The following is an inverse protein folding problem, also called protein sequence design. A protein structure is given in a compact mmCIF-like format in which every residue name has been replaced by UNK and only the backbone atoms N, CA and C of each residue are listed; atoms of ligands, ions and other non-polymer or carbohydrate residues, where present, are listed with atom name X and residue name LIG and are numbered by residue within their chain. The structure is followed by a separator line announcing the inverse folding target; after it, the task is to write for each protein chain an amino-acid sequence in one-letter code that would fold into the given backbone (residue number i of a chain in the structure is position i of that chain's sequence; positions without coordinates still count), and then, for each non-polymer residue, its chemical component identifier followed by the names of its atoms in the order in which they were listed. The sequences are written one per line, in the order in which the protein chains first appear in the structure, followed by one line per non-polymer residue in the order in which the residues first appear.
data_IF_368992676840
#
_entry.id   IF_368992676840
#
_cell.length_a   1.000
_cell.length_b   1.000
_cell.length_c   1.000
_cell.angle_alpha   90.00
_cell.angle_beta   90.00
_cell.angle_gamma   90.00
#
_symmetry.space_group_name_H-M   'P 1'
#
loop_
_entity.id
_entity.type
_entity.pdbx_description
1 polymer ?
#
# COMPACT_ATOMS: atom_id res chain seq x y z
N UNK A 1 -16.62 19.00 -4.88
CA UNK A 1 -16.94 17.67 -3.91
C UNK A 1 -15.53 17.83 -2.75
N UNK A 2 -15.93 17.86 -2.07
CA UNK A 2 -14.11 17.78 -1.18
C UNK A 2 -14.39 15.98 -0.61
N UNK A 3 -13.20 15.77 -1.41
CA UNK A 3 -13.02 14.62 -0.72
C UNK A 3 -12.23 13.82 0.31
N UNK A 4 -12.40 13.40 1.57
CA UNK A 4 -11.51 13.16 2.46
C UNK A 4 -10.30 12.47 2.11
N UNK A 5 -10.54 11.40 0.99
CA UNK A 5 -9.94 10.23 0.26
C UNK A 5 -9.90 10.64 -1.33
N UNK A 6 -8.55 10.76 -1.54
CA UNK A 6 -8.03 11.22 -3.34
C UNK A 6 -7.25 9.77 -3.29
N UNK A 7 -7.59 9.31 -4.47
CA UNK A 7 -7.29 8.24 -5.35
C UNK A 7 -6.19 8.60 -6.46
N UNK A 8 -5.24 8.55 -6.78
CA UNK A 8 -4.13 9.17 -7.64
C UNK A 8 -3.98 7.67 -8.23
N UNK A 9 -4.22 7.54 -9.95
CA UNK A 9 -3.71 6.64 -10.75
C UNK A 9 -2.08 6.81 -11.46
N UNK A 10 -1.07 6.44 -11.31
CA UNK A 10 0.13 6.10 -12.29
C UNK A 10 -0.06 4.98 -13.33
N UNK A 11 -0.61 5.62 -14.67
CA UNK A 11 -0.44 4.49 -15.47
C UNK A 11 0.20 3.35 -15.85
N UNK A 12 1.68 3.53 -15.60
CA UNK A 12 3.18 3.47 -16.24
C UNK A 12 3.52 2.09 -15.31
N UNK A 13 3.04 1.88 -13.81
CA UNK A 13 2.92 1.34 -12.68
C UNK A 13 1.75 0.70 -12.87
N UNK A 14 0.89 1.03 -12.83
CA UNK A 14 -0.50 0.57 -12.54
C UNK A 14 -0.66 0.82 -10.81
N UNK A 15 -0.31 1.79 -10.00
CA UNK A 15 -0.10 1.87 -9.30
C UNK A 15 -1.17 3.00 -8.72
N UNK A 16 -1.74 2.96 -7.32
CA UNK A 16 -2.32 3.48 -6.54
C UNK A 16 -1.67 4.60 -5.86
N UNK A 17 -2.17 6.06 -5.86
CA UNK A 17 -1.63 6.74 -4.45
C UNK A 17 -2.96 7.33 -3.96
N UNK A 18 -2.80 7.17 -2.98
CA UNK A 18 -3.89 7.53 -1.40
C UNK A 18 -3.25 9.20 -0.88
N UNK A 19 -4.48 9.89 -1.26
CA UNK A 19 -4.06 10.92 0.29
C UNK A 19 -5.57 10.91 0.80
N UNK A 20 -5.14 10.57 2.25
CA UNK A 20 -6.36 10.61 3.33
C UNK A 20 -6.40 12.36 4.04
N UNK A 21 -7.23 13.06 4.09
CA UNK A 21 -6.87 14.36 4.40
C UNK A 21 -8.28 14.26 5.58
N UNK A 22 -8.08 15.20 6.57
CA UNK A 22 -8.43 16.03 7.81
C UNK A 22 -9.28 17.15 7.18
N UNK A 23 -10.26 17.92 6.65
CA UNK A 23 -10.73 18.88 6.38
C UNK A 23 -10.73 20.36 6.92
N UNK A 24 -10.83 19.69 8.58
CA UNK A 24 -10.86 20.64 9.73
C UNK A 24 -9.24 21.46 9.65
N UNK A 25 -8.51 20.41 9.34
CA UNK A 25 -7.14 21.25 10.04
C UNK A 25 -6.17 20.91 8.63
N UNK A 26 -6.62 20.53 7.40
CA UNK A 26 -6.06 20.02 6.04
C UNK A 26 -4.62 19.03 5.84
N UNK A 27 -4.53 18.71 7.50
CA UNK A 27 -3.76 17.45 7.51
C UNK A 27 -3.44 16.60 6.71
N UNK A 28 -2.89 15.88 6.26
CA UNK A 28 -2.75 14.70 5.03
C UNK A 28 -1.70 13.91 5.46
N UNK A 29 -2.30 12.52 4.98
CA UNK A 29 -1.47 11.44 4.95
C UNK A 29 -0.82 10.91 3.17
N UNK A 30 -0.22 10.48 2.65
CA UNK A 30 -0.21 10.21 0.98
C UNK A 30 -0.03 8.51 1.66
N UNK A 31 -0.17 7.49 0.87
CA UNK A 31 0.05 5.77 0.65
C UNK A 31 0.81 5.64 -0.27
N UNK A 32 1.69 4.93 -0.69
CA UNK A 32 2.77 4.61 -2.07
C UNK A 32 2.48 5.49 -3.30
N UNK A 33 3.17 6.73 -2.76
CA UNK A 33 3.80 7.52 -3.71
C UNK A 33 4.22 6.86 -5.08
N UNK A 34 4.45 7.43 -5.97
CA UNK A 34 5.53 6.78 -7.40
C UNK A 34 6.15 8.53 -7.33
N UNK A 35 7.62 7.93 -7.61
CA UNK A 35 8.88 9.09 -7.80
C UNK A 35 8.37 9.56 -8.77
N UNK A 36 7.46 9.34 -10.46
CA UNK A 36 7.47 10.01 -11.50
C UNK A 36 6.21 10.83 -11.50
N UNK A 37 5.67 10.86 -10.20
CA UNK A 37 4.53 11.48 -9.94
C UNK A 37 4.43 12.52 -9.10
N UNK A 38 5.60 12.31 -8.45
CA UNK A 38 6.03 13.37 -7.11
C UNK A 38 4.78 14.93 -7.64
N UNK A 39 5.63 15.69 -8.87
CA UNK A 39 5.43 17.06 -9.48
C UNK A 39 3.71 16.88 -9.56
N UNK A 40 2.91 15.84 -9.87
CA UNK A 40 1.18 15.93 -9.50
C UNK A 40 1.18 15.94 -8.15
N UNK A 41 1.76 15.26 -7.61
CA UNK A 41 1.31 15.27 -5.82
C UNK A 41 1.29 16.26 -5.44
N UNK A 42 3.07 16.77 -5.25
CA UNK A 42 2.92 18.05 -5.18
C UNK A 42 2.18 19.83 -5.47
N UNK A 43 2.05 19.21 -6.51
CA UNK A 43 0.96 20.41 -7.17
C UNK A 43 -0.74 20.46 -6.56
N UNK A 44 -1.05 18.79 -6.27
CA UNK A 44 -2.75 18.52 -5.27
C UNK A 44 -2.30 19.13 -3.97
N UNK A 45 -1.55 18.96 -3.25
CA UNK A 45 -1.18 19.18 -2.30
C UNK A 45 -1.24 20.76 -2.26
N UNK A 46 -0.34 21.57 -2.59
CA UNK A 46 -0.45 23.16 -3.14
C UNK A 46 -1.43 23.83 -3.46
N UNK A 47 -2.69 22.74 -4.63
CA UNK A 47 -4.03 23.60 -4.56
C UNK A 47 -4.95 23.12 -3.84
N UNK A 48 -4.85 22.26 -3.01
CA UNK A 48 -5.59 21.73 -1.97
C UNK A 48 -5.38 22.30 -0.45
N UNK A 49 -3.84 23.09 -0.46
CA UNK A 49 -3.41 23.98 0.74
C UNK A 49 -3.03 22.70 1.87
N UNK A 50 -2.72 21.52 1.56
CA UNK A 50 -2.42 20.42 2.36
C UNK A 50 -1.48 20.61 3.15
N UNK A 51 -1.85 20.19 4.77
CA UNK A 51 0.00 19.62 5.13
C UNK A 51 0.03 18.15 5.39
N UNK A 52 1.37 18.37 4.46
CA UNK A 52 1.17 16.67 4.77
C UNK A 52 2.00 16.06 5.96
N UNK A 53 1.71 15.51 6.46
CA UNK A 53 1.99 14.52 7.81
C UNK A 53 2.67 13.59 7.64
N UNK A 54 2.49 12.75 7.06
CA UNK A 54 3.49 11.56 6.64
C UNK A 54 3.48 10.59 5.06
N UNK A 55 4.55 10.59 4.88
CA UNK A 55 4.34 9.78 3.58
C UNK A 55 5.05 8.13 3.96
N UNK A 56 3.64 7.36 3.43
CA UNK A 56 3.72 6.02 4.39
C UNK A 56 3.77 5.39 2.96
N UNK A 57 4.16 4.11 3.17
CA UNK A 57 4.39 2.34 2.25
C UNK A 57 3.91 1.54 3.18
N UNK A 58 3.12 0.90 2.00
CA UNK A 58 2.35 -0.20 2.66
C UNK A 58 3.72 -1.59 2.42
N UNK A 59 4.67 -1.69 1.54
CA UNK A 59 5.60 -2.25 1.12
C UNK A 59 7.13 -1.39 0.84
N UNK A 60 7.65 -2.30 0.66
CA UNK A 60 9.11 -2.17 -0.30
C UNK A 60 8.56 -2.96 -1.21
N UNK A 61 7.93 -1.83 -2.70
CA UNK A 61 7.31 -2.09 -4.07
C UNK A 61 8.62 -2.44 -5.05
N UNK A 62 8.17 -3.17 -6.04
CA UNK A 62 9.54 -3.71 -6.97
C UNK A 62 8.94 -3.45 -8.04
N UNK A 63 8.17 -2.77 -8.55
CA UNK A 63 7.15 -2.21 -9.67
C UNK A 63 7.33 -0.49 -10.34
N UNK A 64 8.30 -0.05 -9.26
CA UNK A 64 8.18 1.44 -9.38
C UNK A 64 8.91 1.75 -8.00
N UNK A 65 9.61 3.36 -8.24
CA UNK A 65 10.31 3.77 -7.69
C UNK A 65 9.28 4.89 -6.50
N UNK A 66 9.84 5.00 -5.25
CA UNK A 66 8.34 5.40 -4.13
C UNK A 66 8.66 7.07 -4.37
N UNK A 67 8.00 7.99 -4.46
CA UNK A 67 8.46 9.40 -4.06
C UNK A 67 8.47 9.75 -2.68
N UNK A 68 8.64 9.02 -1.32
CA UNK A 68 8.50 9.17 -0.16
C UNK A 68 9.54 10.61 -0.01
N UNK A 69 10.39 9.75 -0.18
CA UNK A 69 11.81 10.84 0.49
C UNK A 69 11.53 12.55 -0.59
N UNK A 70 11.32 12.62 -1.53
CA UNK A 70 11.32 13.48 -2.50
C UNK A 70 9.59 14.72 -1.90
N UNK A 71 8.88 13.61 -1.60
CA UNK A 71 7.33 14.38 -0.58
C UNK A 71 7.75 14.34 0.46
N UNK A 72 8.97 14.14 1.36
CA UNK A 72 9.70 14.37 3.03
C UNK A 72 10.08 15.54 2.50
N UNK A 73 11.12 15.92 1.47
CA UNK A 73 12.02 16.52 1.23
C UNK A 73 11.11 18.43 0.84
N UNK A 74 10.06 18.62 0.44
CA UNK A 74 9.66 19.12 -0.05
C UNK A 74 8.20 19.73 0.83
N UNK A 75 8.11 19.33 1.81
CA UNK A 75 6.62 19.24 2.83
C UNK A 75 7.16 19.25 4.05
N UNK A 76 8.68 18.87 4.34
CA UNK A 76 8.37 18.47 5.81
C UNK A 76 8.79 17.53 6.55
N UNK A 77 7.36 16.58 5.67
CA UNK A 77 6.56 15.32 6.64
C UNK A 77 7.61 14.57 6.86
N UNK A 78 7.23 13.69 7.88
CA UNK A 78 7.81 12.28 8.18
C UNK A 78 7.74 11.02 7.18
N UNK A 79 8.38 10.25 6.98
CA UNK A 79 8.01 9.05 6.19
C UNK A 79 7.46 8.00 7.04
N UNK A 80 6.90 7.10 6.73
CA UNK A 80 6.37 6.05 7.70
C UNK A 80 6.55 4.55 6.84
N UNK A 81 7.18 3.40 7.46
CA UNK A 81 6.78 2.59 6.39
C UNK A 81 6.89 1.17 7.61
N UNK A 82 6.33 -0.09 7.25
CA UNK A 82 6.46 -1.15 8.11
C UNK A 82 7.86 -1.52 8.41
N UNK A 83 7.97 -1.79 9.83
CA UNK A 83 9.77 -2.46 10.17
C UNK A 83 9.83 -3.42 9.76
N UNK A 84 9.16 -4.49 9.13
CA UNK A 84 9.67 -5.58 8.42
C UNK A 84 10.03 -5.72 6.95
N UNK A 85 9.76 -4.42 6.19
CA UNK A 85 10.12 -4.61 5.17
C UNK A 85 11.44 -3.80 4.19
N UNK A 86 12.33 -3.78 5.49
CA UNK A 86 14.14 -2.97 5.63
C UNK A 86 14.35 -2.03 4.80
N UNK A 87 13.08 -0.96 4.86
CA UNK A 87 12.95 0.64 4.54
C UNK A 87 13.45 1.22 6.06
N UNK A 88 14.51 1.19 5.93
CA UNK A 88 15.23 1.46 7.68
C UNK A 88 15.52 3.21 7.93
N UNK A 89 15.59 3.46 6.26
CA UNK A 89 15.53 5.75 6.92
C UNK A 89 13.99 5.94 6.88
N UNK A 90 13.26 5.11 7.13
CA UNK A 90 11.83 5.66 7.47
C UNK A 90 11.50 6.25 9.06
N UNK A 91 11.42 7.80 9.22
CA UNK A 91 11.21 8.03 10.50
C UNK A 91 10.10 7.41 11.40
N UNK A 92 9.64 6.78 11.42
CA UNK A 92 8.80 5.54 11.65
C UNK A 92 8.60 4.27 11.17
N UNK A 93 8.79 3.54 11.87
CA UNK A 93 8.97 2.16 11.59
C UNK A 93 7.29 1.67 12.08
N UNK A 94 6.70 1.32 11.66
CA UNK A 94 5.49 0.86 12.02
C UNK A 94 5.49 -0.88 12.17
N UNK A 95 4.34 -1.55 13.23
CA UNK A 95 4.45 -2.54 13.63
C UNK A 95 3.15 -3.15 13.93
N UNK A 96 2.40 -4.07 13.54
CA UNK A 96 1.05 -4.40 13.90
C UNK A 96 0.26 -3.86 15.34
N UNK A 97 -0.74 -2.90 14.74
CA UNK A 97 -1.84 -2.37 15.79
C UNK A 97 -1.24 -0.92 15.54
N UNK A 98 -0.19 -0.88 15.60
CA UNK A 98 0.19 0.76 16.00
C UNK A 98 -0.73 1.83 15.11
N UNK A 99 -1.09 2.87 15.27
CA UNK A 99 -1.77 4.21 14.86
C UNK A 99 -0.90 5.55 14.90
N UNK A 100 -1.40 5.72 13.43
CA UNK A 100 -0.77 7.29 13.13
C UNK A 100 -2.14 7.81 13.29
N UNK A 101 -1.44 9.10 14.05
CA UNK A 101 -2.46 10.08 14.54
C UNK A 101 -2.42 11.67 13.23
N UNK A 102 -3.41 12.02 12.96
CA UNK A 102 -3.33 13.22 11.81
C UNK A 102 -4.70 14.01 12.46
N UNK A 103 -4.68 15.37 12.03
CA UNK A 103 -5.52 15.90 12.10
C UNK A 103 -6.27 16.75 13.24
N UNK A 104 -7.76 16.08 13.70
CA UNK A 104 -8.37 16.93 14.98
C UNK A 104 -8.26 15.52 15.83
N UNK A 105 -8.40 14.49 15.10
CA UNK A 105 -8.55 12.99 15.70
C UNK A 105 -8.75 11.78 15.06
N UNK A 106 -7.93 11.86 13.30
CA UNK A 106 -7.82 10.86 12.29
C UNK A 106 -6.89 9.91 12.74
N UNK A 107 -7.42 8.50 12.69
CA UNK A 107 -6.55 7.29 13.11
C UNK A 107 -5.78 6.00 12.15
N UNK A 108 -5.28 6.27 11.60
CA UNK A 108 -4.33 5.17 10.76
C UNK A 108 -4.17 4.18 11.21
N UNK A 109 -4.87 2.80 11.27
CA UNK A 109 -4.44 2.28 12.08
C UNK A 109 -3.74 1.02 10.85
N UNK A 110 -2.42 0.86 11.53
CA UNK A 110 -1.70 -0.82 10.83
C UNK A 110 -2.21 -1.94 11.07
N UNK A 111 -1.89 -2.77 10.21
CA UNK A 111 -2.66 -4.03 10.27
C UNK A 111 -1.59 -5.31 9.59
N UNK A 112 -0.25 -5.85 9.88
CA UNK A 112 0.69 -6.55 9.48
C UNK A 112 -0.22 -7.76 8.81
N UNK A 113 0.16 -7.43 7.81
CA UNK A 113 -0.40 -8.61 6.42
C UNK A 113 0.59 -9.17 5.76
N UNK A 114 1.83 -9.77 5.77
CA UNK A 114 2.70 -10.80 5.41
C UNK A 114 2.28 -11.84 4.41
N UNK A 115 3.22 -12.11 3.61
CA UNK A 115 2.98 -13.22 2.79
C UNK A 115 3.14 -12.31 1.07
N UNK A 116 3.21 -11.01 0.51
CA UNK A 116 3.13 -10.61 -0.56
C UNK A 116 4.68 -10.57 -0.76
N UNK A 117 5.05 -9.68 0.65
CA UNK A 117 6.74 -9.31 1.10
C UNK A 117 6.53 -9.77 2.74
N UNK A 118 7.69 -9.96 3.16
CA UNK A 118 7.74 -9.88 4.58
C UNK A 118 7.31 -9.20 5.73
N UNK A 119 7.44 -7.96 5.37
CA UNK A 119 6.82 -7.15 6.14
C UNK A 119 5.73 -6.29 5.49
N UNK A 120 4.68 -6.61 4.14
CA UNK A 120 3.70 -5.95 3.86
C UNK A 120 2.89 -6.04 4.57
N UNK A 121 1.57 -4.62 5.01
CA UNK A 121 1.16 -3.64 6.18
C UNK A 121 -0.05 -3.34 5.10
N UNK A 122 -1.42 -3.50 5.91
CA UNK A 122 -2.15 -2.46 5.36
C UNK A 122 -2.98 -1.81 6.53
N UNK A 123 -3.95 -1.07 6.24
CA UNK A 123 -4.21 0.76 6.75
C UNK A 123 -5.66 0.54 6.65
N UNK A 124 -6.10 0.62 7.91
CA UNK A 124 -7.41 0.98 7.77
C UNK A 124 -7.75 2.14 8.51
N UNK A 125 -8.68 3.25 7.99
CA UNK A 125 -9.28 4.05 8.36
C UNK A 125 -10.67 4.66 7.63
N UNK A 126 -11.52 4.66 8.79
CA UNK A 126 -12.82 5.59 8.28
C UNK A 126 -13.70 4.33 7.02
N UNK A 127 -13.69 3.08 7.72
CA UNK A 127 -14.26 1.75 6.80
C UNK A 127 -13.42 1.19 5.48
N UNK A 128 -12.28 2.42 5.34
CA UNK A 128 -11.88 1.78 4.22
C UNK A 128 -10.35 1.21 4.79
N UNK A 129 -9.79 -0.12 3.66
CA UNK A 129 -9.11 -0.72 3.97
C UNK A 129 -7.61 -0.54 2.79
N UNK A 130 -6.73 -0.06 3.29
CA UNK A 130 -5.87 0.18 2.16
C UNK A 130 -4.83 -0.96 2.07
N UNK A 131 -4.77 -1.94 1.20
CA UNK A 131 -4.25 -2.84 0.99
C UNK A 131 -2.90 -3.37 0.55
N UNK A 132 -1.94 -2.12 0.05
CA UNK A 132 -1.70 -2.47 -0.39
C UNK A 132 -1.42 -3.70 -1.97
N UNK A 133 -0.27 -4.83 -1.50
CA UNK A 133 -0.36 -6.05 -2.69
C UNK A 133 -1.32 -7.04 -2.06
N UNK A 134 -1.46 -7.30 -0.46
CA UNK A 134 -1.99 -8.08 0.64
C UNK A 134 -3.42 -8.44 -0.32
N UNK A 135 -4.25 -7.96 -0.95
CA UNK A 135 -5.73 -8.14 -1.21
C UNK A 135 -5.81 -6.81 -2.44
N UNK A 136 -5.71 -7.45 -3.64
CA UNK A 136 -6.48 -6.99 -4.73
C UNK A 136 -8.03 -7.35 -5.12
N UNK A 137 -8.30 -6.30 -6.30
CA UNK A 137 -9.64 -5.97 -6.72
C UNK A 137 -9.71 -7.62 -7.72
N UNK A 138 -10.70 -8.79 -7.20
CA UNK A 138 -10.79 -10.06 -7.89
C UNK A 138 -9.32 -10.76 -8.12
N UNK A 139 -8.67 -10.73 -6.51
CA UNK A 139 -6.98 -10.93 -7.02
C UNK A 139 -6.41 -10.72 -5.18
N UNK A 140 -4.95 -11.08 -5.55
CA UNK A 140 -4.26 -10.85 -4.83
C UNK A 140 -2.70 -10.98 -5.20
N UNK A 141 -1.84 -10.28 -4.37
CA UNK A 141 -0.06 -10.01 -4.98
C UNK A 141 0.71 -11.54 -5.12
N UNK A 142 1.67 -11.36 -5.96
CA UNK A 142 2.68 -12.60 -5.69
C UNK A 142 2.87 -12.82 -4.74
N UNK A 143 3.71 -14.07 -4.64
CA UNK A 143 4.41 -14.02 -2.96
C UNK A 143 5.76 -14.88 -3.27
N UNK A 144 6.32 -14.98 -4.12
CA UNK A 144 7.13 -15.79 -4.75
C UNK A 144 8.56 -14.65 -4.75
N UNK A 145 8.32 -13.46 -4.23
CA UNK A 145 9.54 -12.88 -4.38
C UNK A 145 10.17 -12.11 -2.91
N UNK A 146 10.85 -11.16 -2.50
CA UNK A 146 11.21 -10.61 -1.13
C UNK A 146 10.55 -11.01 0.20
N UNK A 147 11.00 -12.72 0.04
CA UNK A 147 10.43 -12.92 1.63
C UNK A 147 8.70 -13.45 1.52
N UNK A 148 8.06 -13.16 0.69
CA UNK A 148 6.87 -13.71 -0.09
C UNK A 148 6.55 -15.15 0.64
N UNK A 149 5.44 -15.58 0.70
CA UNK A 149 4.70 -16.75 1.43
C UNK A 149 3.27 -17.22 1.41
N UNK A 150 2.94 -17.80 0.35
CA UNK A 150 1.13 -18.07 0.25
C UNK A 150 0.55 -18.39 1.30
N UNK A 151 1.13 -19.43 1.85
CA UNK A 151 0.26 -19.59 3.23
C UNK A 151 0.31 -18.34 4.48
N UNK A 152 1.12 -17.41 4.41
CA UNK A 152 1.18 -16.25 4.87
C UNK A 152 0.50 -15.58 4.43
N UNK A 153 0.11 -15.50 3.67
CA UNK A 153 -0.99 -14.36 2.65
C UNK A 153 -2.05 -14.79 2.94
N UNK A 154 -1.92 -16.25 2.75
CA UNK A 154 -3.75 -16.76 3.11
C UNK A 154 -4.12 -16.39 4.47
N UNK A 155 -3.41 -16.56 5.41
CA UNK A 155 -3.91 -16.75 6.67
C UNK A 155 -3.90 -15.04 6.77
N UNK A 156 -3.43 -14.25 6.73
CA UNK A 156 -2.94 -12.63 6.75
C UNK A 156 -4.54 -11.99 5.96
N UNK A 157 -4.92 -12.61 5.09
CA UNK A 157 -6.49 -11.73 4.83
C UNK A 157 -7.28 -12.64 5.55
N UNK A 158 -6.98 -13.58 5.87
CA UNK A 158 -8.34 -14.37 6.50
C UNK A 158 -8.55 -14.38 7.72
N UNK A 159 -7.15 -13.67 8.60
CA UNK A 159 -7.16 -13.73 9.88
C UNK A 159 -7.46 -11.41 10.26
N UNK A 160 -6.86 -10.72 9.19
CA UNK A 160 -6.62 -9.61 9.44
C UNK A 160 -7.80 -8.63 8.38
N UNK A 161 -7.99 -9.32 7.24
CA UNK A 161 -8.59 -8.39 5.98
C UNK A 161 -10.26 -8.90 6.12
N UNK A 162 -10.46 -10.15 5.74
CA UNK A 162 -11.92 -10.73 5.96
C UNK A 162 -12.63 -10.72 7.42
N UNK A 163 -11.66 -10.34 8.69
CA UNK A 163 -12.67 -10.36 9.80
C UNK A 163 -13.29 -8.43 9.61
N UNK A 164 -12.69 -7.85 8.77
CA UNK A 164 -13.44 -6.42 8.66
C UNK A 164 -14.91 -6.84 8.35
N UNK A 165 -15.83 -5.45 8.79
CA UNK A 165 -17.08 -5.53 8.12
C UNK A 165 -16.68 -5.86 6.88
N UNK A 166 -18.30 -6.61 6.17
CA UNK A 166 -18.29 -6.69 4.85
C UNK A 166 -18.15 -5.38 4.03
N UNK A 167 -18.89 -4.25 4.34
CA UNK A 167 -19.19 -3.06 4.06
C UNK A 167 -17.94 -2.08 3.66
N UNK A 168 -16.74 -2.47 4.73
CA UNK A 168 -15.56 -1.72 4.37
C UNK A 168 -14.57 -2.26 2.81
N UNK A 169 -14.78 -0.93 2.77
CA UNK A 169 -14.01 -0.40 1.11
C UNK A 169 -12.53 -1.08 1.12
N UNK A 170 -12.12 -1.87 -0.17
CA UNK A 170 -10.74 -1.90 -0.39
C UNK A 170 -10.17 -0.87 -1.55
N UNK A 171 -9.16 -0.66 -1.04
CA UNK A 171 -8.22 0.06 -1.82
C UNK A 171 -7.04 -0.64 -1.80
N UNK A 172 -6.77 -1.13 -3.13
CA UNK A 172 -5.44 -1.72 -3.41
C UNK A 172 -3.81 -1.22 -3.60
N UNK A 173 -2.69 -1.13 -3.64
CA UNK A 173 -2.08 -0.60 -4.94
C UNK A 173 -1.92 -0.70 -5.86
N UNK A 174 -2.20 -1.50 -7.07
CA UNK A 174 -2.39 -1.83 -7.88
C UNK A 174 -4.08 -2.20 -8.47
N UNK A 175 -4.52 -2.12 -9.82
CA UNK A 175 -5.42 -1.91 -10.44
C UNK A 175 -4.82 -2.43 -12.05
N UNK A 176 -5.12 -3.45 -12.67
CA UNK A 176 -4.79 -3.58 -13.92
C UNK A 176 -6.21 -3.92 -15.19
N UNK A 177 -7.31 -3.83 -14.56
CA UNK A 177 -8.65 -3.80 -15.26
C UNK A 177 -9.46 -2.55 -15.36
N UNK A 178 -9.46 -1.61 -14.61
CA UNK A 178 -9.71 -0.33 -14.71
C UNK A 178 -11.06 0.02 -13.66
N UNK A 179 -10.56 -1.13 -12.18
CA UNK A 179 -11.62 -0.93 -10.83
C UNK A 179 -10.48 0.22 -9.98
N UNK A 180 -10.92 0.57 -9.32
CA UNK A 180 -10.70 1.63 -8.06
C UNK A 180 -10.81 0.97 -6.84
N UNK A 181 -12.27 0.49 -6.49
CA UNK A 181 -12.60 -0.25 -5.47
C UNK A 181 -13.33 -1.18 -5.70
N UNK A 182 -13.14 -1.75 -4.28
CA UNK A 182 -13.84 -3.22 -4.32
C UNK A 182 -14.33 -2.91 -2.44
N UNK A 183 -14.87 -3.60 -2.35
CA UNK A 183 -15.61 -4.38 -1.03
C UNK A 183 -15.11 -5.53 0.28
N UNK A 184 -14.95 -5.80 1.21
CA UNK A 184 -14.48 -6.96 1.85
C UNK A 184 -15.54 -7.75 1.52
N UNK A 185 -16.61 -7.64 1.61
CA UNK A 185 -17.72 -8.63 1.29
C UNK A 185 -17.54 -9.24 -0.24
N UNK A 186 -17.17 -8.48 -1.17
CA UNK A 186 -17.41 -8.91 -2.53
C UNK A 186 -16.00 -9.30 -2.86
N UNK A 187 -14.92 -9.46 -2.17
CA UNK A 187 -13.90 -9.74 -2.03
C UNK A 187 -14.39 -11.76 -1.89
N UNK A 188 -14.52 -11.73 -0.09
CA UNK A 188 -14.49 -12.96 0.38
C UNK A 188 -15.59 -13.87 -0.88
N UNK A 189 -16.59 -12.92 -1.28
CA UNK A 189 -17.54 -14.11 -2.44
C UNK A 189 -17.43 -14.32 -3.67
N UNK A 190 -16.21 -13.27 -3.89
CA UNK A 190 -15.70 -13.71 -6.12
C UNK A 190 -14.83 -13.34 -6.19
N UNK A 191 -13.22 -13.06 -5.43
CA UNK A 191 -12.04 -12.69 -5.59
C UNK A 191 -11.78 -14.24 -6.23
N UNK A 192 -10.81 -14.58 -7.37
CA UNK A 192 -10.58 -15.04 -8.05
C UNK A 192 -9.36 -15.99 -7.38
N UNK A 193 -8.92 -15.52 -6.56
CA UNK A 193 -7.80 -16.66 -5.58
C UNK A 193 -8.34 -16.95 -4.71
N UNK A 194 -9.20 -16.52 -4.16
CA UNK A 194 -9.55 -16.81 -2.59
C UNK A 194 -10.70 -17.05 -2.54
N UNK A 195 -11.89 -16.71 -3.11
CA UNK A 195 -13.45 -17.21 -2.67
C UNK A 195 -13.67 -19.04 -2.62
N UNK A 196 -14.29 -19.29 -1.78
CA UNK A 196 -14.19 -20.89 -1.68
C UNK A 196 -13.06 -21.95 -1.91
N UNK A 197 -12.05 -21.18 -1.33
CA UNK A 197 -10.59 -21.81 -1.18
C UNK A 197 -9.89 -22.10 -0.50
N UNK A 198 -9.94 -23.50 0.27
CA UNK A 198 -8.96 -23.94 1.38
C UNK A 198 -7.36 -23.39 1.06
N UNK A 199 -6.97 -23.21 2.52
CA UNK A 199 -5.54 -23.29 2.28
C UNK A 199 -4.64 -23.75 1.31
N UNK A 200 -4.81 -24.89 1.45
CA UNK A 200 -4.19 -25.67 0.56
C UNK A 200 -4.07 -25.11 -0.96
N UNK A 201 -5.11 -24.84 -0.84
CA UNK A 201 -5.66 -25.03 -3.24
C UNK A 201 -4.82 -23.59 -3.21
N UNK A 202 -5.03 -22.71 -2.38
CA UNK A 202 -4.25 -21.40 -2.65
C UNK A 202 -3.33 -21.47 -2.56
N UNK A 203 -2.55 -22.06 -1.55
CA UNK A 203 -1.06 -22.23 -1.63
C UNK A 203 -0.31 -23.06 -3.32
N UNK A 204 -1.29 -24.08 -3.81
CA UNK A 204 -1.16 -24.69 -4.88
C UNK A 204 -1.15 -24.23 -5.96
N UNK A 205 -2.32 -22.84 -5.60
CA UNK A 205 -2.85 -22.20 -7.16
C UNK A 205 -1.37 -20.81 -7.06
N UNK A 206 -1.04 -20.46 -6.24
CA UNK A 206 0.05 -19.46 -5.91
C UNK A 206 1.54 -19.56 -6.44
N UNK A 207 1.90 -21.19 -6.14
CA UNK A 207 2.91 -21.71 -6.99
C UNK A 207 3.02 -22.03 -8.05
N UNK A 208 2.11 -22.20 -9.33
CA UNK A 208 1.66 -22.26 -10.10
C UNK A 208 1.11 -21.29 -11.07
N UNK A 209 1.30 -19.90 -10.36
CA UNK A 209 1.56 -18.67 -11.25
C UNK A 209 2.44 -18.85 -11.74
N UNK A 210 2.27 -18.42 -13.35
CA UNK A 210 3.67 -18.71 -14.22
C UNK A 210 3.25 -17.06 -14.18
N UNK A 211 4.25 -16.08 -13.52
CA UNK A 211 3.37 -14.21 -14.05
C UNK A 211 5.04 -14.29 -14.27
N UNK A 212 5.48 -13.04 -15.05
CA UNK A 212 6.58 -12.62 -15.62
C UNK A 212 7.51 -11.58 -14.10
N UNK A 213 8.70 -11.94 -14.21
CA UNK A 213 9.53 -11.39 -13.04
C UNK A 213 8.75 -9.27 -13.38
N UNK A 214 8.99 -8.67 -12.12
CA UNK A 214 8.39 -7.55 -12.33
C UNK A 214 9.97 -6.86 -13.10
N UNK A 215 10.03 -6.20 -13.80
CA UNK A 215 11.35 -5.47 -14.78
C UNK A 215 11.94 -4.30 -13.80
N UNK A 216 11.47 -3.50 -12.71
CA UNK A 216 12.13 -2.72 -11.89
C UNK A 216 12.47 -3.19 -10.79
N UNK A 217 12.19 -4.64 -11.02
CA UNK A 217 12.56 -5.42 -9.32
C UNK A 217 14.21 -5.16 -8.66
N UNK A 218 15.53 -5.12 -9.49
CA UNK A 218 16.96 -5.02 -9.51
C UNK A 218 17.33 -3.40 -9.28
N UNK A 219 16.35 -2.75 -9.44
CA UNK A 219 16.65 -0.50 -9.23
C UNK A 219 15.46 -0.46 -8.42
N UNK A 220 13.89 -0.83 -8.50
CA UNK A 220 13.47 -0.59 -7.53
C UNK A 220 13.49 -1.20 -6.13
N UNK A 221 13.33 -2.00 -5.69
CA UNK A 221 13.68 -2.52 -4.44
C UNK A 221 14.64 -1.93 -3.51
N UNK A 222 15.72 -2.24 -4.21
CA UNK A 222 17.15 -1.04 -3.34
C UNK A 222 16.80 0.55 -2.82
N UNK A 223 16.44 0.93 -3.81
CA UNK A 223 16.03 2.59 -3.95
C UNK A 223 14.79 2.42 -2.70
N UNK A 224 13.63 1.31 -2.74
CA UNK A 224 12.83 1.78 -2.13
C UNK A 224 12.69 1.47 -0.67
N UNK A 225 13.92 0.66 -0.68
CA UNK A 225 14.19 0.05 0.81
C UNK A 225 15.72 1.61 1.49
N UNK A 226 15.89 2.41 0.76
CA UNK A 226 16.16 3.77 0.74
C UNK A 226 15.08 4.81 0.74
N UNK A 227 13.95 5.02 0.64
CA UNK A 227 13.28 5.74 0.42
C UNK A 227 12.88 6.25 -0.97
N UNK A 228 13.37 5.47 -1.97
CA UNK A 228 13.06 6.15 -3.44
C UNK A 228 14.30 6.54 -3.47
N UNK A 229 15.79 6.50 -3.09
CA UNK A 229 16.81 6.71 -3.46
C UNK A 229 17.84 6.06 -3.37
N UNK A 230 18.15 6.42 -4.50
CA UNK A 230 18.91 5.18 -5.85
C UNK A 230 20.50 5.13 -5.46
N UNK A 231 21.00 4.43 -4.92
CA UNK A 231 22.02 4.01 -4.41
C UNK A 231 22.66 4.52 -5.42
N UNK A 232 24.01 5.85 -5.12
CA UNK A 232 25.01 5.71 -6.23
C UNK A 232 25.74 4.39 -6.16
N UNK A 233 26.00 3.50 -7.64
CA UNK A 233 27.50 2.62 -7.62
C UNK A 233 28.76 3.08 -7.46
N UNK A 234 29.02 2.62 -6.33
CA UNK A 234 30.36 2.85 -5.85
C UNK A 234 31.17 2.57 -6.50
#
# INVERSE_FOLDING_TARGET
MEHDLIQLFDVESSTFTYFLVDRATREAMAIDSVDGQVERDLALIRRLDLKLRYALETHAHADHITGAARLVAATGALSAAPSGCGILLANVQMQDGDVLLFGVAEQLRALHTPGHTAGSMSFSWRGNVFTGDALLIDGCGRSDFQGGDAGALYDSIHAKLFTLPDITRVYPAHDYRGNAVSTIGWEKRHNARLANRSRADFIDLMTHLDLPRPKMMDVAVPANRNLGIIPHAA
#
